data_IF_696317135721
#
_entry.id   IF_696317135721
#
_cell.length_a   1.000
_cell.length_b   1.000
_cell.length_c   1.000
_cell.angle_alpha   90.00
_cell.angle_beta   90.00
_cell.angle_gamma   90.00
#
_symmetry.space_group_name_H-M   'P 1'
#
loop_
_entity.id
_entity.type
_entity.pdbx_description
1 polymer ?
#
# COMPACT_ATOMS: atom_id res chain seq x y z
N UNK A 1 2.45 -7.17 13.84
CA UNK A 1 3.66 -6.60 13.36
C UNK A 1 4.35 -5.60 14.45
N UNK A 2 5.76 -6.12 15.07
CA UNK A 2 6.36 -4.50 15.95
C UNK A 2 6.38 -3.60 15.12
N UNK A 3 6.35 -2.50 15.95
CA UNK A 3 6.53 -0.61 15.62
C UNK A 3 7.78 -0.68 14.41
N UNK A 4 8.56 -1.56 15.06
CA UNK A 4 10.23 -1.42 14.50
C UNK A 4 10.25 -1.76 13.05
N UNK A 5 9.74 -2.62 12.56
CA UNK A 5 9.35 -3.27 11.97
C UNK A 5 8.78 -2.54 10.91
N UNK A 6 7.72 -1.65 11.69
CA UNK A 6 6.73 -1.25 10.11
C UNK A 6 7.27 0.17 9.97
N UNK A 7 8.13 0.44 10.93
CA UNK A 7 9.31 1.69 10.42
C UNK A 7 9.93 1.53 9.30
N UNK A 8 10.63 0.26 9.55
CA UNK A 8 11.65 0.13 8.36
C UNK A 8 10.90 -0.05 6.97
N UNK A 9 9.98 -0.71 7.01
CA UNK A 9 9.18 -1.14 5.95
C UNK A 9 8.32 -0.03 4.97
N UNK A 10 8.37 1.05 5.68
CA UNK A 10 7.87 2.28 5.58
C UNK A 10 8.99 2.93 4.92
N UNK A 11 10.42 2.84 5.49
CA UNK A 11 11.31 3.84 5.54
C UNK A 11 11.90 2.98 3.65
N UNK A 12 11.99 1.90 3.80
CA UNK A 12 12.75 0.87 2.35
C UNK A 12 11.56 1.30 1.11
N UNK A 13 10.24 1.56 1.39
CA UNK A 13 9.17 1.93 0.21
C UNK A 13 9.46 3.71 -0.24
N UNK A 14 9.85 4.23 0.96
CA UNK A 14 10.20 5.56 0.63
C UNK A 14 11.17 5.66 -0.45
N UNK A 15 12.17 4.69 -0.01
CA UNK A 15 13.43 4.75 -0.85
C UNK A 15 13.27 4.49 -2.09
N UNK A 16 12.78 3.21 -2.53
CA UNK A 16 11.82 3.05 -3.35
C UNK A 16 11.14 3.50 -4.91
N UNK A 17 10.09 3.98 -3.96
CA UNK A 17 9.06 4.64 -4.42
C UNK A 17 9.91 6.17 -5.30
N UNK A 18 11.09 6.84 -4.71
CA UNK A 18 11.50 7.76 -5.25
C UNK A 18 12.33 7.62 -6.44
N UNK A 19 12.59 6.51 -6.29
CA UNK A 19 13.84 6.08 -7.63
C UNK A 19 12.87 5.42 -8.64
N UNK A 20 11.53 5.53 -8.77
CA UNK A 20 10.39 5.29 -9.85
C UNK A 20 9.97 6.75 -10.81
N UNK A 21 9.85 6.52 -12.12
CA UNK A 21 9.36 7.63 -13.04
C UNK A 21 7.88 7.84 -12.00
N UNK A 22 7.72 8.96 -12.37
CA UNK A 22 5.87 9.11 -12.44
C UNK A 22 4.94 8.15 -13.48
N UNK A 23 5.05 8.04 -14.00
CA UNK A 23 4.76 7.11 -15.45
C UNK A 23 5.62 5.51 -15.19
N UNK A 24 4.50 4.62 -15.06
CA UNK A 24 5.18 3.02 -15.08
C UNK A 24 4.81 2.35 -16.17
N UNK A 25 5.43 1.91 -17.22
CA UNK A 25 5.62 1.26 -18.06
C UNK A 25 5.14 -0.48 -17.19
N UNK A 26 3.62 -0.94 -17.67
CA UNK A 26 3.35 -2.55 -17.72
C UNK A 26 2.90 -3.33 -19.04
N UNK A 27 4.15 -4.71 -18.62
CA UNK A 27 3.87 -5.11 -19.96
C UNK A 27 3.56 -6.73 -19.76
N UNK A 28 2.56 -7.05 -20.87
CA UNK A 28 2.21 -8.35 -20.71
C UNK A 28 3.08 -9.64 -21.02
N UNK A 29 4.28 -8.76 -21.42
CA UNK A 29 5.24 -9.89 -21.93
C UNK A 29 5.53 -10.64 -21.47
N UNK A 30 5.81 -10.34 -20.20
CA UNK A 30 6.32 -11.27 -18.83
C UNK A 30 5.54 -12.13 -18.20
N UNK A 31 4.14 -11.64 -17.92
CA UNK A 31 2.99 -12.57 -17.53
C UNK A 31 1.88 -12.36 -18.34
N UNK A 32 1.03 -13.72 -18.60
CA UNK A 32 0.00 -13.48 -19.44
C UNK A 32 -1.38 -12.93 -19.30
N UNK A 33 -1.28 -12.48 -17.88
CA UNK A 33 -1.88 -11.43 -17.59
C UNK A 33 -1.98 -10.19 -16.41
N UNK A 34 -2.52 -9.61 -16.64
CA UNK A 34 -2.31 -8.21 -15.47
C UNK A 34 -3.44 -7.60 -14.71
N UNK A 35 -3.83 -8.28 -13.19
CA UNK A 35 -4.53 -7.87 -12.51
C UNK A 35 -4.69 -6.14 -12.36
N UNK A 36 -5.69 -6.12 -12.35
CA UNK A 36 -6.07 -4.47 -12.39
C UNK A 36 -6.44 -4.03 -11.27
N UNK A 37 -6.97 -3.23 -10.07
CA UNK A 37 -7.49 -3.34 -8.00
C UNK A 37 -7.65 -1.68 -8.65
N UNK A 38 -9.00 -1.68 -8.28
CA UNK A 38 -9.45 -0.20 -7.92
C UNK A 38 -9.48 0.15 -6.62
N UNK A 39 -10.62 0.77 -6.17
CA UNK A 39 -10.32 1.25 -4.50
C UNK A 39 -10.52 0.09 -3.56
N UNK A 40 -9.99 -0.04 -2.56
CA UNK A 40 -9.91 -0.79 -0.89
C UNK A 40 -10.55 0.19 0.19
N UNK A 41 -10.28 0.88 0.33
CA UNK A 41 -10.77 1.93 1.71
C UNK A 41 -11.03 1.13 2.73
N UNK A 42 -9.39 1.04 2.65
CA UNK A 42 -9.11 0.20 4.35
C UNK A 42 -10.21 -1.01 4.53
N UNK A 43 -10.79 -1.80 3.71
CA UNK A 43 -11.32 -3.15 3.29
C UNK A 43 -10.50 -4.29 3.06
N UNK A 44 -10.05 -4.72 3.97
CA UNK A 44 -8.37 -5.77 4.10
C UNK A 44 -9.37 -7.37 3.64
N UNK A 45 -10.86 -7.54 3.86
CA UNK A 45 -11.39 -8.64 3.17
C UNK A 45 -11.33 -8.60 2.00
N UNK A 46 -11.50 -7.45 1.26
CA UNK A 46 -11.87 -7.20 -0.03
C UNK A 46 -10.18 -7.33 -0.98
N UNK A 47 -9.22 -6.94 -0.20
CA UNK A 47 -8.09 -7.22 -0.70
C UNK A 47 -7.62 -8.75 -0.75
N UNK A 48 -7.99 -9.61 0.70
CA UNK A 48 -7.87 -10.70 0.39
C UNK A 48 -8.69 -11.72 -0.77
N UNK A 49 -9.82 -11.43 -0.83
CA UNK A 49 -10.70 -11.40 -1.95
C UNK A 49 -10.08 -11.67 -3.42
N UNK A 50 -9.80 -10.74 -3.42
CA UNK A 50 -8.69 -10.61 -4.82
C UNK A 50 -7.81 -11.33 -5.02
N UNK A 51 -6.75 -11.92 -3.93
CA UNK A 51 -5.29 -12.62 -4.08
C UNK A 51 -6.17 -14.19 -4.07
N UNK A 52 -7.00 -14.56 -3.15
CA UNK A 52 -7.86 -15.42 -3.24
C UNK A 52 -8.20 -16.60 -4.80
N UNK A 53 -9.25 -15.11 -5.65
CA UNK A 53 -9.25 -15.14 -6.95
C UNK A 53 -8.32 -15.57 -7.95
N UNK A 54 -7.59 -14.29 -7.73
CA UNK A 54 -6.42 -14.27 -8.74
C UNK A 54 -5.08 -14.61 -8.55
N UNK A 55 -4.81 -15.43 -7.94
CA UNK A 55 -3.51 -15.71 -6.09
C UNK A 55 -3.04 -14.44 -5.96
N UNK A 56 -1.80 -14.73 -5.21
CA UNK A 56 -0.55 -13.74 -4.70
C UNK A 56 -0.24 -13.15 -6.22
N UNK A 57 0.54 -12.11 -5.81
CA UNK A 57 2.15 -11.35 -6.58
C UNK A 57 2.68 -12.21 -6.56
N UNK A 58 3.29 -12.65 -8.26
CA UNK A 58 4.98 -13.52 -8.32
C UNK A 58 5.24 -12.73 -9.77
N UNK A 59 6.18 -13.53 -9.90
CA UNK A 59 7.03 -13.24 -11.32
C UNK A 59 5.98 -13.81 -12.54
N UNK A 60 5.30 -14.80 -12.20
CA UNK A 60 3.95 -14.73 -13.04
C UNK A 60 2.79 -14.17 -13.00
N UNK A 61 2.56 -13.12 -11.66
CA UNK A 61 1.33 -12.81 -11.65
C UNK A 61 1.77 -11.40 -10.82
N UNK A 62 1.28 -10.14 -12.26
CA UNK A 62 1.19 -8.95 -11.93
C UNK A 62 0.02 -8.01 -11.46
N UNK A 63 0.26 -7.16 -10.91
CA UNK A 63 -1.07 -6.34 -9.96
C UNK A 63 -0.33 -4.76 -9.87
N UNK A 64 -1.76 -3.87 -10.66
CA UNK A 64 -1.92 -2.87 -10.42
C UNK A 64 -2.73 -2.44 -9.50
N UNK A 65 -2.23 -1.79 -8.63
CA UNK A 65 -3.48 -1.19 -7.41
C UNK A 65 -3.38 0.68 -7.81
N UNK A 66 -4.94 0.62 -8.06
CA UNK A 66 -4.93 2.14 -8.71
C UNK A 66 -5.44 3.03 -8.11
N UNK A 67 -4.47 3.34 -6.59
CA UNK A 67 -5.08 4.23 -5.57
C UNK A 67 -5.56 3.73 -4.69
N UNK A 68 -6.39 4.47 -3.33
CA UNK A 68 -7.39 4.81 -2.80
C UNK A 68 -7.43 3.12 -1.61
N UNK A 69 -5.96 3.34 -1.29
CA UNK A 69 -5.57 1.98 -0.32
C UNK A 69 -6.59 2.15 1.25
N UNK A 70 -6.85 3.17 1.21
CA UNK A 70 -6.72 3.74 2.97
C UNK A 70 -7.46 4.53 2.52
N UNK A 71 -8.58 5.27 4.19
CA UNK A 71 -9.21 5.76 3.87
C UNK A 71 -10.91 4.95 4.22
N UNK A 72 -11.72 5.35 5.60
CA UNK A 72 -13.43 4.75 5.61
C UNK A 72 -13.23 3.52 6.52
N UNK A 73 -12.51 2.57 6.26
CA UNK A 73 -11.93 1.08 6.81
C UNK A 73 -11.50 1.20 8.04
N UNK A 74 -11.18 0.35 8.74
CA UNK A 74 -10.45 0.08 9.88
C UNK A 74 -8.91 -0.79 9.93
N UNK A 75 -9.21 -0.99 8.24
CA UNK A 75 -7.90 -2.11 8.64
C UNK A 75 -6.82 -1.30 7.44
N UNK A 76 -6.65 -0.23 7.22
CA UNK A 76 -6.01 0.62 6.17
C UNK A 76 -4.72 0.28 6.33
N UNK A 77 -3.66 0.30 7.71
CA UNK A 77 -2.39 0.37 8.45
C UNK A 77 -2.13 -1.30 7.27
N UNK A 78 -2.64 -2.51 7.87
CA UNK A 78 -2.93 -3.70 7.32
C UNK A 78 -2.44 -3.85 6.07
N UNK A 79 -3.53 -3.38 4.81
CA UNK A 79 -3.43 -3.12 3.25
C UNK A 79 -2.09 -2.71 3.03
N UNK A 80 -1.76 -1.34 3.27
CA UNK A 80 -0.44 -0.54 3.10
C UNK A 80 0.57 -1.25 3.75
N UNK A 81 1.15 -2.36 4.76
CA UNK A 81 1.86 -3.39 4.70
C UNK A 81 2.20 -4.22 3.94
N UNK A 82 0.38 -4.91 3.84
CA UNK A 82 1.11 -5.79 2.82
C UNK A 82 0.95 -5.22 1.35
N UNK A 83 1.02 -4.32 0.83
CA UNK A 83 1.06 -3.79 -0.35
C UNK A 83 2.25 -3.08 -0.81
N UNK A 84 2.97 -2.95 0.50
CA UNK A 84 4.32 -2.25 0.41
C UNK A 84 5.12 -3.34 0.57
N UNK A 85 4.76 -4.44 1.16
CA UNK A 85 5.93 -5.89 1.41
C UNK A 85 5.71 -6.74 -0.03
N UNK A 86 4.51 -6.60 -0.84
CA UNK A 86 4.90 -7.06 -2.47
C UNK A 86 5.32 -6.20 -3.08
N UNK A 87 4.99 -4.67 -3.22
CA UNK A 87 6.06 -3.63 -3.78
C UNK A 87 7.86 -4.73 -3.98
N UNK A 88 7.78 -4.21 -2.56
CA UNK A 88 9.59 -4.76 -2.33
C UNK A 88 10.09 -5.54 -2.59
N UNK A 89 9.40 -7.10 -2.37
CA UNK A 89 9.44 -8.28 -3.23
C UNK A 89 9.17 -8.41 -4.55
N UNK A 90 8.59 -8.09 -5.33
CA UNK A 90 8.05 -7.84 -6.39
C UNK A 90 7.95 -6.58 -7.14
N UNK A 91 8.84 -5.80 -7.37
CA UNK A 91 9.18 -4.39 -7.80
C UNK A 91 9.03 -4.03 -8.93
N UNK A 92 9.27 -5.66 -9.78
CA UNK A 92 8.46 -5.72 -11.40
C UNK A 92 7.29 -6.08 -11.68
N UNK A 93 6.24 -6.85 -10.65
CA UNK A 93 5.24 -7.01 -11.17
C UNK A 93 4.04 -6.23 -10.33
N UNK A 94 4.42 -5.84 -9.36
CA UNK A 94 3.66 -4.68 -8.08
C UNK A 94 3.79 -3.68 -8.41
N UNK A 95 2.85 -2.65 -8.75
CA UNK A 95 2.88 -1.11 -9.17
C UNK A 95 1.85 -1.05 -8.69
N UNK A 96 1.71 0.61 -7.43
CA UNK A 96 1.09 1.10 -7.09
C UNK A 96 1.12 2.35 -7.71
N UNK A 97 -0.03 3.12 -7.83
CA UNK A 97 -0.63 4.12 -8.27
C UNK A 97 -1.17 5.32 -7.14
N UNK A 98 -1.13 6.82 -6.92
CA UNK A 98 -1.68 7.50 -5.97
C UNK A 98 -3.39 7.77 -6.31
N UNK A 99 -4.09 7.59 -5.58
CA UNK A 99 -5.52 8.12 -5.47
C UNK A 99 -5.47 9.24 -4.75
N UNK A 100 -6.61 9.98 -5.08
CA UNK A 100 -6.97 11.14 -3.77
C UNK A 100 -6.92 10.92 -2.43
N UNK A 101 -7.30 9.84 -1.76
CA UNK A 101 -6.94 9.46 -0.74
C UNK A 101 -5.74 9.02 -0.21
N UNK A 102 -4.51 9.06 -1.17
CA UNK A 102 -3.26 8.79 -0.67
C UNK A 102 -2.24 10.58 -0.12
N UNK A 103 -3.11 11.64 -0.08
CA UNK A 103 -2.99 12.73 0.43
C UNK A 103 -2.96 13.37 1.66
N UNK A 104 -2.46 14.18 2.10
CA UNK A 104 -1.79 14.92 3.34
C UNK A 104 -3.46 14.97 3.93
N UNK A 105 -3.69 16.28 3.55
CA UNK A 105 -5.33 16.82 3.60
C UNK A 105 -6.16 15.56 3.93
N UNK A 106 -6.17 14.77 3.14
CA UNK A 106 -7.32 13.42 3.01
C UNK A 106 -6.92 12.60 4.56
N UNK A 107 -5.70 12.27 4.76
CA UNK A 107 -5.18 11.75 5.87
C UNK A 107 -5.43 12.15 7.16
N UNK A 108 -5.50 13.39 7.13
CA UNK A 108 -5.73 13.63 8.52
C UNK A 108 -6.68 13.74 9.25
N UNK A 109 -7.61 14.15 8.06
CA UNK A 109 -9.24 13.86 8.06
C UNK A 109 -10.24 12.43 8.61
N UNK A 110 -9.60 11.55 8.46
CA UNK A 110 -9.96 10.06 8.32
C UNK A 110 -9.40 8.91 9.36
N UNK A 111 -9.99 8.12 9.18
CA UNK A 111 -9.56 6.75 10.13
C UNK A 111 -8.56 6.42 10.23
N UNK A 112 -7.49 6.62 9.01
CA UNK A 112 -6.38 6.04 9.64
C UNK A 112 -5.49 6.66 10.68
N UNK A 113 -5.53 8.14 10.78
CA UNK A 113 -5.13 8.84 11.94
C UNK A 113 -5.77 8.32 13.22
N UNK A 114 -6.96 7.58 13.42
CA UNK A 114 -7.69 7.32 14.75
C UNK A 114 -7.14 5.83 15.06
N UNK A 115 -6.92 5.16 14.30
CA UNK A 115 -6.34 3.48 14.22
C UNK A 115 -5.09 3.80 14.63
N UNK A 116 -3.96 4.50 14.06
CA UNK A 116 -2.69 4.31 14.38
C UNK A 116 -2.62 5.29 15.75
N UNK A 117 -3.25 6.58 16.05
CA UNK A 117 -2.99 6.77 17.59
C UNK A 117 -3.82 5.84 18.55
N UNK A 118 -4.73 5.22 18.55
CA UNK A 118 -5.48 3.96 19.38
C UNK A 118 -4.45 2.90 19.92
N UNK A 119 -3.70 2.29 18.76
CA UNK A 119 -2.31 1.22 18.67
C UNK A 119 -1.43 1.64 19.93
N UNK A 120 -0.93 2.86 19.66
CA UNK A 120 0.56 3.65 20.77
C UNK A 120 0.64 4.76 20.55
N UNK A 121 0.79 5.88 21.30
CA UNK A 121 0.78 7.17 21.47
C UNK A 121 2.16 7.98 21.08
N UNK A 122 3.08 6.71 21.36
CA UNK A 122 4.62 6.98 21.28
C UNK A 122 5.00 6.71 19.78
N UNK A 123 4.52 5.47 19.01
CA UNK A 123 4.82 4.61 17.98
C UNK A 123 4.18 5.17 17.23
N UNK A 124 2.48 5.18 17.23
CA UNK A 124 1.67 5.94 16.12
C UNK A 124 1.71 6.95 15.27
N UNK A 125 2.43 7.87 16.26
CA UNK A 125 2.59 9.25 15.64
C UNK A 125 3.64 9.56 14.58
N UNK A 126 4.55 8.71 15.11
CA UNK A 126 6.16 8.24 14.13
C UNK A 126 5.65 7.11 12.91
N UNK A 127 4.52 6.61 13.27
CA UNK A 127 4.41 6.06 11.77
C UNK A 127 3.67 6.76 10.69
N UNK A 128 2.75 7.51 11.56
CA UNK A 128 2.01 8.39 10.78
C UNK A 128 2.70 9.57 10.46
N UNK A 129 3.68 9.92 10.58
CA UNK A 129 4.70 10.94 9.84
C UNK A 129 5.24 9.99 8.81
N UNK A 130 5.56 8.91 8.94
CA UNK A 130 6.30 8.45 7.99
C UNK A 130 5.70 7.61 6.72
N UNK A 131 4.40 7.34 6.87
CA UNK A 131 2.96 7.01 5.93
C UNK A 131 3.20 8.23 4.89
N UNK A 132 2.96 9.86 5.76
CA UNK A 132 3.18 11.00 4.96
C UNK A 132 4.16 11.23 4.06
N UNK A 133 5.38 10.39 4.16
CA UNK A 133 6.47 10.81 3.79
C UNK A 133 6.57 10.01 2.82
N UNK A 134 5.89 9.01 2.47
CA UNK A 134 5.67 7.86 1.46
C UNK A 134 5.12 8.11 0.40
N UNK A 135 4.28 8.49 0.71
CA UNK A 135 3.11 9.64 -0.26
C UNK A 135 3.25 10.86 -0.36
#
# INVERSE_FOLDING_TARGET
LHARYVLNLLNETRKHLKQLPNISHVSTCYSEEVTVCGDLHGQLDDLFLIFYKNGLPSPSKSYVFNGDFVDRGKQSLEILIILFTFLLIYPKEVHLNRGNHEDHMVNLRYALCVGLIAMSRVHGKKILKMVQNVF
#
